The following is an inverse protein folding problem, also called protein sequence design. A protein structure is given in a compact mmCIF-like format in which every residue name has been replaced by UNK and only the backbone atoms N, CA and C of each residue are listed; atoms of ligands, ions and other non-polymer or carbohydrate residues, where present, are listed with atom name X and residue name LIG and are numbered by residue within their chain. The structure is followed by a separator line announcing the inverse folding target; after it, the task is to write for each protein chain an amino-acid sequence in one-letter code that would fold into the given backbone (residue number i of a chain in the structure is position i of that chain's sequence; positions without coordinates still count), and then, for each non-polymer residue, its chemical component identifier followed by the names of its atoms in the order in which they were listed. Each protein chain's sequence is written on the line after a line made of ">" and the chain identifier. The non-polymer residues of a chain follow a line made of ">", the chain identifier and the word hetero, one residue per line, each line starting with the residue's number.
data_IF_855831689279
#
_entry.id   IF_855831689279
#
_cell.length_a   1.000
_cell.length_b   1.000
_cell.length_c   1.000
_cell.angle_alpha   90.00
_cell.angle_beta   90.00
_cell.angle_gamma   90.00
#
_symmetry.space_group_name_H-M   'P 1'
#
loop_
_entity.id
_entity.type
_entity.pdbx_description
1 polymer ?
#
# COMPACT_ATOMS: atom_id res chain seq x y z
N UNK A 1 18.03 -26.06 0.03
CA UNK A 1 16.80 -25.71 0.31
C UNK A 1 16.62 -24.56 -0.49
N UNK A 2 17.35 -23.11 -0.78
CA UNK A 2 17.26 -22.22 -1.61
C UNK A 2 16.95 -22.30 -3.13
N UNK A 3 17.26 -23.65 -3.31
CA UNK A 3 17.41 -23.75 -5.08
C UNK A 3 16.28 -24.78 -5.35
N UNK A 4 15.53 -25.50 -4.43
CA UNK A 4 14.23 -26.10 -4.51
C UNK A 4 12.78 -24.61 -4.51
N UNK A 5 13.37 -24.07 -3.53
CA UNK A 5 12.15 -23.27 -3.31
C UNK A 5 12.18 -22.11 -4.62
N UNK A 6 13.55 -21.48 -5.77
CA UNK A 6 13.20 -21.13 -6.49
C UNK A 6 12.66 -22.42 -7.93
N UNK A 7 12.96 -23.48 -7.52
CA UNK A 7 12.70 -24.09 -9.15
C UNK A 7 10.83 -24.99 -8.63
N UNK A 8 10.23 -24.17 -8.14
CA UNK A 8 8.76 -25.01 -7.27
C UNK A 8 8.01 -23.54 -7.61
N UNK A 9 8.61 -22.25 -7.57
CA UNK A 9 7.89 -20.73 -8.15
C UNK A 9 7.63 -20.73 -9.43
N UNK A 10 6.54 -21.01 -9.01
CA UNK A 10 5.56 -20.69 -10.65
C UNK A 10 5.95 -19.96 -11.56
N UNK A 11 6.14 -19.35 -12.69
CA UNK A 11 6.63 -18.54 -13.68
C UNK A 11 6.09 -16.98 -13.94
N UNK A 12 4.43 -17.03 -12.83
CA UNK A 12 3.69 -16.32 -12.54
C UNK A 12 4.40 -15.27 -11.83
N UNK A 13 5.03 -15.82 -11.05
CA UNK A 13 5.46 -15.25 -9.02
C UNK A 13 6.32 -14.11 -10.00
N UNK A 14 7.15 -14.35 -11.27
CA UNK A 14 8.07 -13.84 -11.21
C UNK A 14 7.71 -12.46 -13.07
N UNK A 15 6.33 -13.28 -13.14
CA UNK A 15 5.80 -12.38 -14.20
C UNK A 15 5.32 -11.00 -13.18
N UNK A 16 4.75 -11.71 -12.20
CA UNK A 16 4.42 -10.63 -11.16
C UNK A 16 5.05 -9.32 -10.51
N UNK A 17 6.19 -9.68 -9.94
CA UNK A 17 7.13 -9.31 -9.71
C UNK A 17 8.00 -8.02 -10.66
N UNK A 18 8.25 -8.81 -12.37
CA UNK A 18 8.83 -7.82 -12.79
C UNK A 18 7.76 -6.60 -12.91
N UNK A 19 6.40 -7.02 -13.38
CA UNK A 19 5.28 -6.11 -13.32
C UNK A 19 5.50 -4.87 -12.17
N UNK A 20 5.20 -5.47 -10.87
CA UNK A 20 5.59 -4.46 -9.92
C UNK A 20 6.90 -3.64 -10.01
N UNK A 21 8.12 -4.41 -10.64
CA UNK A 21 8.98 -3.28 -10.54
C UNK A 21 9.07 -1.73 -11.63
N UNK A 22 8.68 -2.80 -13.15
CA UNK A 22 8.34 -1.81 -13.93
C UNK A 22 7.48 -0.92 -13.40
N UNK A 23 6.27 -0.95 -12.52
CA UNK A 23 4.66 0.11 -12.17
C UNK A 23 5.90 1.02 -11.21
N UNK A 24 6.64 0.52 -10.52
CA UNK A 24 7.49 0.89 -8.85
C UNK A 24 8.12 2.02 -9.81
N UNK A 25 9.27 1.23 -10.98
CA UNK A 25 9.95 2.41 -11.35
C UNK A 25 9.07 3.69 -12.32
N UNK A 26 7.92 3.51 -12.85
CA UNK A 26 7.48 4.05 -13.64
C UNK A 26 6.59 5.25 -12.35
N UNK A 27 6.74 4.81 -11.39
CA UNK A 27 6.13 5.56 -10.24
C UNK A 27 7.35 6.84 -9.71
N UNK A 28 7.96 6.76 -10.07
CA UNK A 28 9.92 6.69 -9.09
C UNK A 28 9.76 8.39 -9.73
N UNK A 29 9.12 8.57 -11.48
CA UNK A 29 9.38 9.65 -12.08
C UNK A 29 8.80 10.93 -11.65
N UNK A 30 8.54 12.14 -11.81
CA UNK A 30 7.39 13.00 -11.36
C UNK A 30 6.68 13.26 -12.40
N UNK A 31 5.33 12.80 -11.88
CA UNK A 31 4.57 12.49 -13.20
C UNK A 31 2.80 13.47 -12.67
N UNK A 32 2.06 14.39 -13.29
CA UNK A 32 0.87 14.61 -12.87
C UNK A 32 -0.31 13.08 -13.45
N UNK A 33 -0.92 12.83 -12.20
CA UNK A 33 -1.73 11.87 -11.38
C UNK A 33 -3.39 12.53 -11.41
N UNK A 34 -4.39 11.81 -11.93
CA UNK A 34 -5.58 12.25 -11.89
C UNK A 34 -6.14 11.68 -10.41
N UNK A 35 -6.72 12.50 -9.72
CA UNK A 35 -7.30 12.10 -8.87
C UNK A 35 -7.65 10.66 -8.21
N UNK A 36 -8.62 10.08 -9.79
CA UNK A 36 -9.25 8.99 -9.97
C UNK A 36 -8.19 7.96 -9.90
N UNK A 37 -6.99 8.07 -10.72
CA UNK A 37 -6.25 7.22 -10.96
C UNK A 37 -5.27 6.64 -10.04
N UNK A 38 -4.74 7.64 -8.92
CA UNK A 38 -4.65 7.81 -7.47
C UNK A 38 -5.41 6.66 -6.29
N UNK A 39 -6.48 6.63 -6.17
CA UNK A 39 -7.56 5.72 -5.92
C UNK A 39 -7.14 4.59 -5.57
N UNK A 40 -7.05 4.19 -7.21
CA UNK A 40 -7.11 2.71 -7.69
C UNK A 40 -6.01 2.12 -6.82
N UNK A 41 -4.65 1.95 -7.01
CA UNK A 41 -3.81 1.62 -6.33
C UNK A 41 -3.63 0.98 -4.94
N UNK A 42 -3.81 2.05 -3.94
CA UNK A 42 -4.70 1.62 -2.63
C UNK A 42 -5.57 1.13 -2.59
N UNK A 43 -6.44 1.16 -3.30
CA UNK A 43 -7.44 0.02 -3.29
C UNK A 43 -7.21 -1.29 -3.38
N UNK A 44 -6.77 -1.30 -4.83
CA UNK A 44 -6.17 -2.80 -5.25
C UNK A 44 -5.30 -3.19 -3.74
N UNK A 45 -4.31 -2.75 -3.32
CA UNK A 45 -3.33 -3.02 -2.36
C UNK A 45 -4.36 -3.93 -1.12
N UNK A 46 -5.24 -2.63 -0.72
CA UNK A 46 -6.03 -2.82 0.49
C UNK A 46 -7.22 -4.38 0.21
N UNK A 47 -7.58 -4.38 -1.13
CA UNK A 47 -8.39 -6.00 -1.50
C UNK A 47 -7.21 -7.10 -1.43
N UNK A 48 -6.22 -6.98 -1.46
CA UNK A 48 -4.78 -7.56 -2.06
C UNK A 48 -4.83 -7.67 -0.47
N UNK A 49 -4.32 -7.50 0.40
CA UNK A 49 -4.42 -7.19 1.87
C UNK A 49 -5.51 -8.16 2.95
N UNK A 50 -6.67 -7.51 2.39
CA UNK A 50 -7.73 -8.30 2.79
C UNK A 50 -7.94 -9.71 2.49
N UNK A 51 -7.86 -10.09 1.04
CA UNK A 51 -7.81 -11.29 0.13
C UNK A 51 -6.52 -12.32 1.19
N UNK A 52 -5.33 -11.31 1.23
CA UNK A 52 -4.39 -12.35 1.84
C UNK A 52 -4.56 -12.68 3.24
N UNK A 53 -4.90 -12.13 4.01
CA UNK A 53 -5.58 -12.19 5.41
C UNK A 53 -6.65 -13.41 5.33
N UNK A 54 -7.55 -12.95 4.45
CA UNK A 54 -9.07 -14.23 4.19
C UNK A 54 -8.45 -15.40 4.47
N UNK A 55 -7.76 -15.54 3.40
CA UNK A 55 -6.85 -16.84 2.96
C UNK A 55 -6.40 -17.56 3.22
N UNK A 56 -5.16 -16.76 4.03
CA UNK A 56 -3.96 -17.72 5.06
C UNK A 56 -4.76 -17.58 6.60
N UNK A 57 -5.65 -17.31 7.16
CA UNK A 57 -5.77 -16.81 8.33
C UNK A 57 -7.35 -16.77 8.84
N UNK A 58 -7.95 -16.61 7.82
CA UNK A 58 -9.61 -16.33 8.06
C UNK A 58 -9.68 -14.82 8.84
N UNK A 59 -10.89 -14.21 9.01
CA UNK A 59 -11.42 -13.47 9.36
C UNK A 59 -11.95 -13.39 10.70
N UNK A 60 -11.19 -14.08 11.84
CA UNK A 60 -11.31 -14.16 12.79
C UNK A 60 -10.48 -13.87 13.97
N UNK A 61 -10.68 -14.65 15.35
CA UNK A 61 -9.42 -14.07 16.40
C UNK A 61 -8.73 -12.89 16.63
N UNK A 62 -6.98 -13.13 16.43
CA UNK A 62 -6.65 -11.99 16.70
C UNK A 62 -6.74 -11.27 14.82
N UNK A 63 -6.56 -11.49 14.12
CA UNK A 63 -6.56 -11.13 12.67
C UNK A 63 -6.43 -10.16 12.75
N UNK A 64 -8.11 -9.82 12.24
CA UNK A 64 -8.55 -8.18 12.41
C UNK A 64 -8.33 -7.44 13.52
N UNK A 65 -7.68 -7.74 14.68
CA UNK A 65 -7.69 -6.66 15.28
C UNK A 65 -5.98 -6.30 15.11
N UNK A 66 -5.31 -7.24 14.91
CA UNK A 66 -3.78 -7.20 14.74
C UNK A 66 -3.48 -5.97 12.98
N UNK A 67 -4.79 -6.61 12.15
CA UNK A 67 -4.65 -6.13 10.95
C UNK A 67 -4.68 -4.78 11.19
N UNK A 68 -6.47 -3.82 11.88
CA UNK A 68 -6.72 -2.95 12.03
C UNK A 68 -6.06 -1.77 12.80
N UNK A 69 -5.25 -2.82 13.59
CA UNK A 69 -4.27 -1.65 14.54
C UNK A 69 -2.68 -1.40 13.67
N UNK A 70 -2.43 -2.55 12.59
CA UNK A 70 -1.35 -2.13 11.62
C UNK A 70 -1.94 -1.18 10.84
N UNK A 71 -3.00 -0.90 10.65
CA UNK A 71 -3.33 -0.13 9.23
C UNK A 71 -3.70 1.55 9.50
N UNK A 72 -3.91 0.95 10.95
CA UNK A 72 -4.02 2.80 11.65
C UNK A 72 -2.36 3.29 12.05
N UNK A 73 -1.83 2.48 12.49
CA UNK A 73 -0.60 3.12 12.77
C UNK A 73 0.94 2.97 11.13
N UNK A 74 0.21 2.60 10.52
CA UNK A 74 0.69 2.56 9.43
C UNK A 74 0.25 4.06 8.37
N UNK A 75 -1.35 4.27 8.45
CA UNK A 75 -1.77 5.63 7.71
C UNK A 75 -1.11 6.58 8.50
N UNK A 76 -0.88 6.44 9.86
CA UNK A 76 -0.03 7.89 11.06
C UNK A 76 0.73 8.26 10.72
N UNK A 77 1.82 6.90 10.50
CA UNK A 77 3.01 7.28 9.47
C UNK A 77 3.11 7.63 7.97
N UNK A 78 2.47 7.20 7.14
CA UNK A 78 2.41 7.66 6.01
C UNK A 78 1.62 9.31 6.44
N UNK A 79 1.20 9.62 7.05
CA UNK A 79 0.50 10.96 7.50
C UNK A 79 1.80 12.14 7.46
N UNK A 80 2.60 11.23 8.73
CA UNK A 80 3.61 11.91 9.11
C UNK A 80 5.13 12.35 8.14
N UNK A 81 5.02 11.07 7.11
CA UNK A 81 5.98 11.07 6.47
C UNK A 81 5.46 11.61 4.87
N UNK A 82 4.59 12.16 4.94
CA UNK A 82 4.14 12.63 3.60
C UNK A 82 4.46 14.32 3.61
N UNK A 83 5.28 14.75 2.99
CA UNK A 83 5.37 16.44 2.87
C UNK A 83 4.28 16.69 2.39
N UNK A 84 3.69 17.62 2.68
CA UNK A 84 2.55 18.50 1.82
C UNK A 84 2.89 19.68 1.16
N UNK A 85 4.37 19.94 1.66
CA UNK A 85 4.84 20.98 1.14
C UNK A 85 5.24 20.32 -0.90
N UNK A 86 5.20 19.20 -1.04
CA UNK A 86 6.09 18.94 -2.08
C UNK A 86 5.09 18.28 -2.68
N UNK A 87 3.61 18.26 -3.08
CA UNK A 87 2.10 18.19 -3.64
C UNK A 87 1.65 19.28 -4.13
N UNK A 88 1.57 19.75 -5.30
CA UNK A 88 1.21 20.72 -6.19
C UNK A 88 -0.31 20.31 -6.51
N UNK A 89 -1.20 20.61 -6.09
CA UNK A 89 -2.46 20.36 -6.80
C UNK A 89 -2.56 21.44 -7.88
N UNK A 90 -3.31 20.77 -8.95
CA UNK A 90 -3.94 21.58 -10.01
C UNK A 90 -5.20 21.31 -10.19
N UNK A 91 -6.12 22.22 -9.40
CA UNK A 91 -7.41 22.05 -9.44
C UNK A 91 -8.08 22.11 -11.36
N UNK A 92 -7.97 23.21 -11.80
CA UNK A 92 -8.30 23.41 -12.86
C UNK A 92 -8.62 21.18 -13.59
N UNK A 93 -7.86 20.32 -13.65
CA UNK A 93 -7.32 19.20 -14.11
C UNK A 93 -7.66 18.26 -13.71
N UNK A 94 -8.13 18.48 -12.45
CA UNK A 94 -8.47 17.29 -11.27
C UNK A 94 -7.40 16.86 -11.24
N UNK A 95 -5.82 17.07 -11.27
CA UNK A 95 -4.55 16.53 -10.98
C UNK A 95 -4.01 17.00 -9.86
N UNK A 96 -3.23 16.02 -9.61
CA UNK A 96 -1.59 16.77 -8.85
C UNK A 96 -0.54 16.31 -8.98
N UNK A 97 0.13 16.96 -9.28
CA UNK A 97 1.95 16.48 -9.22
C UNK A 97 2.87 16.43 -8.30
N UNK A 98 2.81 14.90 -7.97
CA UNK A 98 3.95 14.46 -7.47
C UNK A 98 5.45 14.64 -7.84
N UNK A 99 6.15 14.71 -6.74
CA UNK A 99 7.61 14.64 -7.38
C UNK A 99 7.79 13.24 -7.12
N UNK A 100 8.68 12.43 -8.31
CA UNK A 100 8.65 11.13 -8.22
C UNK A 100 9.21 10.89 -6.72
N UNK A 101 8.50 9.22 -6.44
CA UNK A 101 9.12 8.92 -5.11
C UNK A 101 9.47 7.26 -5.30
N UNK A 102 10.63 6.52 -4.55
CA UNK A 102 10.70 5.45 -4.84
C UNK A 102 10.13 4.53 -3.48
N UNK A 103 9.31 5.54 -2.95
CA UNK A 103 8.39 4.68 -1.46
C UNK A 103 7.30 3.35 -1.97
N UNK A 104 6.55 4.31 -3.59
CA UNK A 104 5.81 3.11 -3.91
C UNK A 104 6.38 1.78 -4.18
N UNK A 105 7.64 2.05 -4.81
CA UNK A 105 8.31 0.74 -5.39
C UNK A 105 8.81 -0.24 -4.42
N UNK A 106 9.39 0.28 -2.94
CA UNK A 106 9.53 -0.19 -1.63
C UNK A 106 8.77 -0.84 -1.30
N UNK A 107 7.73 -0.50 -1.23
CA UNK A 107 6.11 -0.83 -0.51
C UNK A 107 5.83 -1.97 -1.30
N UNK A 108 5.67 -1.61 -2.56
CA UNK A 108 4.96 -3.03 -3.59
C UNK A 108 6.08 -4.50 -3.39
N UNK A 109 7.42 -4.15 -2.81
CA UNK A 109 8.13 -5.02 -3.17
C UNK A 109 8.53 -5.69 -1.92
N UNK A 110 8.28 -4.90 -0.88
CA UNK A 110 8.13 -5.22 0.89
C UNK A 110 7.04 -6.25 0.70
N UNK A 111 5.70 -6.01 0.34
CA UNK A 111 4.22 -6.41 0.21
C UNK A 111 4.67 -7.76 -0.07
N UNK A 112 5.31 -7.96 -1.48
CA UNK A 112 5.33 -9.15 -2.63
C UNK A 112 6.45 -10.03 -1.46
N UNK A 113 7.72 -9.75 -1.35
CA UNK A 113 8.35 -10.48 -0.30
C UNK A 113 7.82 -10.86 1.04
N UNK A 114 6.76 -10.30 1.77
CA UNK A 114 6.19 -10.81 2.88
C UNK A 114 5.57 -11.67 2.41
N UNK A 115 4.40 -11.64 1.12
CA UNK A 115 3.71 -12.55 1.03
C UNK A 115 4.08 -14.08 0.51
N UNK A 116 5.60 -14.08 -0.11
CA UNK A 116 6.22 -14.87 -0.73
C UNK A 116 6.05 -15.94 0.48
N UNK A 117 6.80 -14.91 1.66
CA UNK A 117 7.88 -15.63 2.97
C UNK A 117 6.38 -16.56 3.74
N UNK A 118 5.16 -15.76 4.05
CA UNK A 118 4.36 -16.49 4.51
C UNK A 118 3.78 -17.65 4.11
N UNK A 119 3.66 -17.27 2.55
CA UNK A 119 3.32 -18.87 1.75
C UNK A 119 4.24 -19.22 1.41
N UNK A 120 5.44 -19.56 1.34
CA UNK A 120 6.63 -20.49 1.90
C UNK A 120 6.45 -20.96 3.20
N UNK A 121 6.45 -20.23 4.22
CA UNK A 121 6.32 -20.58 5.56
C UNK A 121 5.44 -21.67 6.29
N UNK A 122 4.14 -21.53 5.60
CA UNK A 122 2.82 -21.89 5.71
C UNK A 122 2.72 -23.29 4.86
N UNK A 123 3.68 -23.35 3.48
CA UNK A 123 3.76 -24.50 3.09
C UNK A 123 5.28 -25.75 3.58
N UNK A 124 5.55 -25.32 4.60
CA UNK A 124 6.49 -25.63 5.01
C UNK A 124 6.26 -26.58 6.06
N UNK A 125 5.51 -25.76 6.96
CA UNK A 125 4.65 -25.69 8.16
C UNK A 125 3.30 -25.15 8.79
N UNK A 126 2.34 -26.05 7.88
CA UNK A 126 0.98 -25.31 8.14
C UNK A 126 0.31 -25.24 9.11
N UNK A 127 1.24 -25.67 10.55
CA UNK A 127 0.59 -25.56 11.72
C UNK A 127 0.86 -24.22 12.34
N UNK A 128 1.75 -23.43 11.56
CA UNK A 128 1.65 -21.95 11.98
C UNK A 128 0.83 -21.09 11.45
N UNK A 129 -0.48 -21.40 10.69
CA UNK A 129 -1.50 -20.96 10.43
C UNK A 129 -2.85 -21.04 11.41
N UNK A 130 -2.31 -21.78 12.69
CA UNK A 130 -3.15 -21.33 14.22
C UNK A 130 -2.57 -20.91 15.13
N UNK A 131 -1.50 -20.55 14.49
CA UNK A 131 -0.29 -20.27 15.85
C UNK A 131 -0.40 -18.53 16.30
N UNK A 132 -1.03 -17.36 17.23
CA UNK A 132 -0.98 -16.04 17.01
C UNK A 132 -0.23 -16.18 17.36
N UNK A 133 0.78 -16.38 17.88
CA UNK A 133 2.60 -15.73 17.53
C UNK A 133 2.84 -15.31 15.91
N UNK A 134 2.42 -16.18 15.34
CA UNK A 134 2.78 -15.73 13.79
C UNK A 134 1.23 -15.40 12.94
N UNK A 135 -0.09 -15.24 13.53
CA UNK A 135 -1.00 -14.61 12.73
C UNK A 135 -0.62 -13.16 13.10
N UNK A 136 -0.38 -12.93 14.33
CA UNK A 136 -0.48 -11.42 14.90
C UNK A 136 0.53 -10.68 14.32
N UNK A 137 1.88 -10.81 14.27
CA UNK A 137 2.74 -9.93 13.20
C UNK A 137 2.68 -10.14 11.62
N UNK A 138 2.12 -10.85 10.97
CA UNK A 138 2.00 -11.07 9.49
C UNK A 138 0.53 -10.08 9.58
N UNK A 139 -0.36 -10.37 10.03
CA UNK A 139 -1.48 -9.12 9.92
C UNK A 139 -1.48 -7.88 10.45
N UNK A 140 -0.55 -7.58 11.43
CA UNK A 140 -0.26 -6.47 11.50
C UNK A 140 0.69 -5.52 10.45
N UNK A 141 1.42 -6.46 9.92
CA UNK A 141 2.37 -6.02 8.60
C UNK A 141 1.49 -5.77 7.52
N UNK A 142 0.72 -6.30 7.32
CA UNK A 142 -0.40 -6.43 6.05
C UNK A 142 -1.08 -5.35 6.35
N UNK A 143 -1.41 -4.81 7.56
CA UNK A 143 -2.16 -4.06 7.68
C UNK A 143 -1.64 -3.06 7.89
N UNK A 144 -0.42 -2.38 8.12
CA UNK A 144 0.80 -1.56 8.17
C UNK A 144 1.18 -0.96 6.67
N UNK A 145 1.43 -2.10 5.53
CA UNK A 145 1.51 -1.72 4.14
C UNK A 145 -0.10 -1.17 3.77
N UNK A 146 -1.09 -1.84 3.72
CA UNK A 146 -2.17 -1.72 3.41
C UNK A 146 -2.66 0.26 4.27
N UNK A 147 -2.20 0.35 5.33
CA UNK A 147 -2.12 1.72 6.20
C UNK A 147 -1.50 2.60 5.01
N UNK A 148 -0.35 2.15 4.95
CA UNK A 148 0.42 3.49 4.66
C UNK A 148 0.10 4.29 2.91
N UNK A 149 -0.24 3.20 2.55
CA UNK A 149 -1.00 3.61 0.98
C UNK A 149 -2.17 4.44 1.36
N UNK A 150 -3.14 4.10 2.35
CA UNK A 150 -3.74 4.87 2.52
C UNK A 150 -3.64 6.17 3.14
N UNK A 151 -3.28 6.35 3.71
CA UNK A 151 -2.37 7.48 5.08
C UNK A 151 -1.89 8.49 3.82
N UNK A 152 -1.21 8.12 2.65
CA UNK A 152 -0.59 8.72 1.53
C UNK A 152 -1.39 9.44 0.83
N UNK A 153 -2.81 8.72 0.55
CA UNK A 153 -4.02 9.05 -0.54
C UNK A 153 -4.81 10.39 0.47
N UNK A 154 -5.23 9.48 1.86
CA UNK A 154 -5.86 10.64 2.64
C UNK A 154 -5.01 12.18 2.45
N UNK A 155 -3.56 11.98 2.89
CA UNK A 155 -3.13 13.21 2.90
C UNK A 155 -2.86 14.10 1.74
N UNK A 156 -2.71 13.88 0.37
CA UNK A 156 -2.63 13.77 -0.49
C UNK A 156 -4.13 14.47 -1.30
N UNK A 157 -5.46 13.82 -0.46
CA UNK A 157 -6.35 14.59 -1.00
C UNK A 157 -7.13 15.62 -0.11
N UNK A 158 -6.40 15.57 1.14
CA UNK A 158 -6.37 16.87 2.10
C UNK A 158 -5.85 17.75 1.66
N UNK A 159 -4.77 17.96 1.28
CA UNK A 159 -3.85 19.21 0.86
C UNK A 159 -4.82 19.86 -0.28
N UNK A 160 -5.38 18.50 -1.24
CA UNK A 160 -6.10 18.97 -3.43
C UNK A 160 -7.79 19.69 -2.32
N UNK A 161 -8.23 19.56 -1.34
CA UNK A 161 -9.42 20.17 -1.00
C UNK A 161 -9.21 21.91 -0.17
N UNK A 162 -7.86 21.30 0.50
CA UNK A 162 -7.23 22.76 0.75
C UNK A 162 -7.21 23.97 0.26
N UNK A 163 -6.24 23.86 -1.12
CA UNK A 163 -5.80 24.67 -2.02
C UNK A 163 -7.28 24.79 -2.85
N UNK A 164 -8.49 24.06 -3.10
CA UNK A 164 -9.63 24.29 -3.13
C UNK A 164 -10.60 25.03 -3.14
N UNK A 165 -10.31 24.68 -1.40
CA UNK A 165 -11.50 25.87 -0.93
C UNK A 165 -10.76 27.81 -0.83
N UNK A 166 -9.32 27.32 -0.58
CA UNK A 166 -8.62 28.88 -0.71
C UNK A 166 -8.66 29.61 -2.54
N UNK A 167 -9.02 28.39 -3.30
CA UNK A 167 -9.47 29.46 -4.20
C UNK A 167 -10.64 30.11 -4.50
N UNK A 168 -11.94 29.03 -3.88
CA UNK A 168 -13.10 29.45 -4.10
C UNK A 168 -13.54 30.84 -3.17
N UNK A 169 -12.72 30.91 -1.55
CA UNK A 169 -12.55 32.29 -0.72
C UNK A 169 -12.17 33.51 -1.92
N UNK A 170 -11.16 33.42 -2.40
CA UNK A 170 -10.60 34.65 -3.28
C UNK A 170 -11.81 35.10 -4.28
N UNK A 171 -12.22 34.23 -5.08
CA UNK A 171 -13.42 34.42 -6.29
C UNK A 171 -14.55 34.93 -5.69
N UNK A 172 -14.60 34.84 -4.09
CA UNK A 172 -16.12 35.46 -3.18
C UNK A 172 -15.35 37.02 -3.16
N UNK A 173 -14.59 37.75 -2.85
CA UNK A 173 -14.02 38.39 -2.66
C UNK A 173 -14.07 39.94 -3.45
N UNK A 174 -14.45 39.67 -4.57
CA UNK A 174 -14.31 40.04 -5.61
C UNK A 174 -16.06 40.73 -6.49
#
# INVERSE_FOLDING_TARGET
>A
MLQQIFSHTPLYVWAILGFLVYRGVLASRAREVTLRKLCIIPLVMLALSLSGVHGSFGFHGVAPFAWTIGALAGAALAWTLTDARKIVAIPERSSVRRPGSWVPLILMISIFCMKYAVAVTLAIAPAYAHATGFIAPVCLAYGCFSGLFIGGLLRTVAVYRAVQMEGWGQTRRV
#
